data_IF_436557383244
#
_entry.id   IF_436557383244
#
_cell.length_a   1.000
_cell.length_b   1.000
_cell.length_c   1.000
_cell.angle_alpha   90.00
_cell.angle_beta   90.00
_cell.angle_gamma   90.00
#
_symmetry.space_group_name_H-M   'P 1'
#
loop_
_entity.id
_entity.type
_entity.pdbx_description
1 polymer ?
#
# COMPACT_ATOMS: atom_id res chain seq x y z
N UNK A 1 -6.43 4.55 26.97
CA UNK A 1 -5.91 4.00 25.25
C UNK A 1 -4.41 3.74 25.69
N UNK A 2 -4.37 2.39 25.10
CA UNK A 2 -2.96 2.07 24.98
C UNK A 2 -2.24 1.49 24.06
N UNK A 3 -3.02 1.80 22.96
CA UNK A 3 -2.57 1.57 21.57
C UNK A 3 -3.24 2.36 20.27
N UNK A 4 -1.97 3.02 19.39
CA UNK A 4 -2.95 3.67 18.41
C UNK A 4 -2.19 3.47 17.27
N UNK A 5 -3.46 2.60 16.23
CA UNK A 5 -3.31 2.59 14.81
C UNK A 5 -3.48 3.48 14.23
N UNK A 6 -2.06 4.53 13.62
CA UNK A 6 -1.98 5.42 12.93
C UNK A 6 -2.56 5.07 11.29
N UNK A 7 -3.26 5.00 10.83
CA UNK A 7 -3.54 4.64 9.47
C UNK A 7 -3.86 5.88 8.18
N UNK A 8 -4.37 6.99 9.42
CA UNK A 8 -4.96 8.25 8.14
C UNK A 8 -4.18 8.91 7.60
N UNK A 9 -4.48 8.82 6.39
CA UNK A 9 -3.89 9.39 4.97
C UNK A 9 -4.35 8.93 3.97
N UNK A 10 -4.47 9.21 3.09
CA UNK A 10 -4.92 9.36 1.67
C UNK A 10 -4.14 8.23 0.79
N UNK A 11 -4.24 7.46 0.23
CA UNK A 11 -3.28 6.58 -0.20
C UNK A 11 -3.22 5.78 -1.44
N UNK A 12 -4.18 6.15 -2.27
CA UNK A 12 -4.36 6.45 -3.56
C UNK A 12 -3.22 7.52 -4.50
N UNK A 13 -2.62 7.46 -5.59
CA UNK A 13 -1.77 8.72 -6.22
C UNK A 13 -3.04 9.56 -6.97
N UNK A 14 -4.20 9.39 -7.30
CA UNK A 14 -5.57 10.13 -7.46
C UNK A 14 -5.87 10.69 -6.56
N UNK A 15 -6.13 10.12 -5.31
CA UNK A 15 -6.55 10.83 -4.42
C UNK A 15 -5.67 11.55 -3.29
N UNK A 16 -4.27 11.09 -2.77
CA UNK A 16 -3.14 11.88 -2.39
C UNK A 16 -2.77 13.78 -3.17
N UNK A 17 -2.65 13.22 -4.55
CA UNK A 17 -2.26 14.50 -5.63
C UNK A 17 -3.69 15.47 -5.86
N UNK A 18 -4.80 14.66 -5.75
CA UNK A 18 -6.05 15.87 -5.78
C UNK A 18 -5.41 17.33 -4.65
N UNK A 19 -5.09 16.73 -3.49
CA UNK A 19 -4.87 17.83 -2.50
C UNK A 19 -3.79 17.33 -1.92
N UNK A 20 -2.70 18.08 -2.51
CA UNK A 20 -1.14 17.56 -2.16
C UNK A 20 -1.15 18.44 -1.05
N UNK A 21 -1.39 19.67 -1.02
CA UNK A 21 -1.10 20.41 0.63
C UNK A 21 -1.77 19.61 1.74
N UNK A 22 -3.24 19.21 1.45
CA UNK A 22 -4.03 18.70 2.85
C UNK A 22 -3.07 17.20 2.80
N UNK A 23 -3.17 16.35 1.82
CA UNK A 23 -1.64 15.02 2.04
C UNK A 23 -0.52 15.41 3.05
N UNK A 24 0.34 16.61 2.58
CA UNK A 24 1.20 16.76 3.67
C UNK A 24 1.06 16.98 4.87
N UNK A 25 -0.27 17.90 4.88
CA UNK A 25 -0.73 18.59 6.42
C UNK A 25 -1.09 17.25 7.00
N UNK A 26 -1.63 16.32 6.41
CA UNK A 26 -2.59 15.09 7.27
C UNK A 26 -1.45 14.22 7.70
N UNK A 27 0.43 14.07 7.13
CA UNK A 27 0.99 13.36 7.30
C UNK A 27 2.20 13.63 8.66
N UNK A 28 2.24 15.20 8.34
CA UNK A 28 3.04 15.94 9.42
C UNK A 28 2.03 16.38 10.42
N UNK A 29 1.27 17.27 10.52
CA UNK A 29 0.24 17.41 11.82
C UNK A 29 -0.56 16.63 12.22
N UNK A 30 -0.89 15.75 11.48
CA UNK A 30 -1.77 14.33 12.22
C UNK A 30 -0.67 13.55 12.85
N UNK A 31 0.43 13.12 12.45
CA UNK A 31 1.35 12.29 12.56
C UNK A 31 1.91 13.28 14.30
N UNK A 32 2.57 14.07 14.15
CA UNK A 32 2.58 14.81 15.27
C UNK A 32 1.53 15.06 16.83
N UNK A 33 0.41 15.29 16.23
CA UNK A 33 -0.74 15.49 17.06
C UNK A 33 -1.02 13.59 17.97
N UNK A 34 -0.87 12.90 16.80
CA UNK A 34 -0.81 10.97 17.41
C UNK A 34 0.09 10.98 18.58
N UNK A 35 1.17 11.52 18.00
CA UNK A 35 2.38 10.97 18.98
C UNK A 35 2.35 12.08 19.99
N UNK A 36 1.77 13.36 19.93
CA UNK A 36 1.77 13.77 21.38
C UNK A 36 0.50 13.44 22.32
N UNK A 37 -0.58 12.95 21.50
CA UNK A 37 -1.03 11.75 22.09
C UNK A 37 -0.89 10.66 22.99
N UNK A 38 -0.09 10.08 22.46
CA UNK A 38 0.56 8.87 22.75
C UNK A 38 1.31 9.01 23.81
N UNK A 39 2.27 9.95 23.73
CA UNK A 39 3.10 10.60 25.03
C UNK A 39 2.23 11.07 26.57
N UNK A 40 1.25 11.55 26.20
CA UNK A 40 0.65 12.16 26.98
C UNK A 40 -0.22 10.79 27.76
N UNK A 41 -0.46 9.84 26.74
CA UNK A 41 -1.74 8.40 27.91
C UNK A 41 -1.14 7.60 27.82
N UNK A 42 0.30 7.72 27.48
CA UNK A 42 1.50 6.32 27.61
C UNK A 42 1.40 5.34 26.11
N UNK A 43 0.44 5.78 25.17
CA UNK A 43 0.08 4.54 24.39
C UNK A 43 1.16 4.26 23.73
N UNK A 44 1.45 3.24 23.48
CA UNK A 44 2.04 2.50 22.04
C UNK A 44 1.80 3.00 20.40
N UNK A 45 2.37 3.63 19.78
CA UNK A 45 1.41 3.90 18.29
C UNK A 45 2.42 3.33 16.96
N UNK A 46 1.59 2.98 16.18
CA UNK A 46 2.18 2.00 14.91
C UNK A 46 1.84 2.98 13.85
N UNK A 47 2.74 3.33 13.20
CA UNK A 47 2.17 4.00 12.17
C UNK A 47 2.40 3.32 10.60
N UNK A 48 1.35 3.61 9.90
CA UNK A 48 1.25 3.30 8.56
C UNK A 48 2.16 3.88 7.23
N UNK A 49 3.42 3.43 7.37
CA UNK A 49 4.21 3.66 6.36
C UNK A 49 4.14 3.08 5.16
N UNK A 50 4.84 3.40 3.94
CA UNK A 50 4.64 3.07 2.97
C UNK A 50 6.16 2.79 2.25
N UNK A 51 6.20 1.86 0.99
CA UNK A 51 7.16 1.23 0.63
C UNK A 51 7.79 2.39 -0.51
N UNK A 52 6.79 3.71 -0.79
CA UNK A 52 7.10 4.89 -1.48
C UNK A 52 7.82 5.67 -0.55
N UNK A 53 8.22 5.09 0.48
CA UNK A 53 9.44 6.15 1.22
C UNK A 53 11.36 5.37 0.35
N UNK A 54 10.86 4.55 -0.10
CA UNK A 54 12.29 3.81 -0.86
C UNK A 54 12.43 5.09 -2.45
N UNK A 55 11.26 5.49 -2.63
CA UNK A 55 11.13 6.22 -4.33
C UNK A 55 11.54 5.52 -5.41
N UNK A 56 11.99 5.48 -6.10
CA UNK A 56 12.81 4.90 -7.34
C UNK A 56 14.01 4.14 -6.73
N UNK A 57 13.88 3.30 -6.73
CA UNK A 57 14.95 2.53 -5.79
C UNK A 57 15.98 2.03 -6.78
N UNK A 58 17.59 2.36 -6.31
CA UNK A 58 18.60 1.45 -6.63
C UNK A 58 18.97 0.25 -6.33
N UNK A 59 18.73 -0.41 -5.55
CA UNK A 59 18.78 -1.73 -4.82
C UNK A 59 17.58 -1.99 -4.63
N UNK A 60 17.83 -3.37 -5.05
CA UNK A 60 16.68 -4.93 -5.43
C UNK A 60 16.84 -6.09 -4.56
N UNK A 61 15.97 -6.60 -3.76
CA UNK A 61 14.80 -6.00 -2.77
C UNK A 61 15.22 -4.98 -2.51
N UNK A 62 13.93 -3.88 -2.04
CA UNK A 62 14.18 -2.87 -1.51
C UNK A 62 14.35 -3.59 0.63
N UNK A 63 15.65 -3.75 1.25
CA UNK A 63 15.87 -3.92 2.68
C UNK A 63 15.52 -2.77 3.36
N UNK A 64 15.39 -2.60 4.97
CA UNK A 64 14.51 -1.67 5.63
C UNK A 64 15.67 -1.01 5.87
N UNK A 65 17.07 -0.83 5.48
CA UNK A 65 18.06 -0.29 5.84
C UNK A 65 18.48 0.89 4.71
N UNK A 66 17.73 0.59 3.79
CA UNK A 66 17.92 1.08 2.27
C UNK A 66 17.12 2.66 2.47
N UNK A 67 18.07 3.89 2.50
CA UNK A 67 17.52 5.27 2.27
C UNK A 67 16.69 5.70 1.21
N UNK A 68 15.88 4.96 0.39
CA UNK A 68 14.98 5.31 -0.45
C UNK A 68 15.78 6.88 -1.46
N UNK A 69 15.66 6.83 -2.96
CA UNK A 69 15.96 7.70 -3.97
C UNK A 69 14.45 8.22 -4.32
N UNK A 70 14.26 9.02 -3.50
CA UNK A 70 12.79 10.62 -3.59
C UNK A 70 13.09 11.86 -3.81
N UNK A 71 12.57 12.23 -4.64
CA UNK A 71 13.02 13.50 -5.51
C UNK A 71 11.59 14.32 -4.59
N UNK A 72 12.66 15.27 -3.58
CA UNK A 72 11.47 16.13 -2.66
C UNK A 72 10.63 17.02 -3.54
N UNK A 73 10.42 17.56 -4.58
CA UNK A 73 9.53 18.46 -5.11
C UNK A 73 8.91 17.83 -6.23
N UNK A 74 9.11 16.64 -6.63
CA UNK A 74 8.07 16.63 -7.54
C UNK A 74 6.43 16.06 -7.05
N UNK A 75 5.73 15.79 -8.04
CA UNK A 75 4.29 15.89 -7.92
C UNK A 75 3.73 14.78 -7.41
N UNK A 76 4.29 13.77 -6.44
CA UNK A 76 4.31 12.78 -5.88
C UNK A 76 4.74 12.80 -4.09
N UNK A 77 5.59 13.92 -4.44
CA UNK A 77 6.10 14.66 -3.31
C UNK A 77 5.59 14.59 -1.96
N UNK A 78 4.25 14.99 -2.28
CA UNK A 78 3.11 15.64 -0.68
C UNK A 78 2.85 14.80 -0.13
N UNK A 79 3.05 13.25 -0.65
CA UNK A 79 2.95 11.76 0.00
C UNK A 79 4.09 10.87 1.03
N UNK A 80 5.14 11.02 -0.45
CA UNK A 80 6.27 10.33 -0.32
C UNK A 80 7.34 10.89 0.64
N UNK A 81 7.27 12.37 0.98
CA UNK A 81 7.70 13.05 1.85
C UNK A 81 7.24 13.42 3.08
N UNK A 82 5.82 13.14 3.41
CA UNK A 82 4.90 13.47 4.23
C UNK A 82 5.28 11.85 4.35
N UNK A 83 5.62 10.93 4.45
CA UNK A 83 6.02 9.49 4.93
C UNK A 83 7.00 9.34 5.82
N UNK A 84 7.86 10.08 4.60
CA UNK A 84 9.43 10.12 5.36
C UNK A 84 9.61 10.99 6.76
N UNK A 85 8.91 12.25 6.64
CA UNK A 85 8.49 12.86 7.89
C UNK A 85 8.31 12.29 8.72
N UNK A 86 6.92 11.52 8.55
CA UNK A 86 6.88 10.90 9.96
C UNK A 86 7.19 9.58 10.68
N UNK A 87 7.85 8.93 9.65
CA UNK A 87 8.75 8.42 9.98
C UNK A 87 9.89 9.04 11.30
N UNK A 88 10.64 9.47 10.32
CA UNK A 88 11.19 11.16 11.74
C UNK A 88 10.81 11.19 12.82
N UNK A 89 9.47 11.69 12.99
CA UNK A 89 8.77 12.23 13.94
C UNK A 89 8.41 11.28 15.19
N UNK A 90 7.94 9.73 14.67
CA UNK A 90 7.99 8.50 15.34
C UNK A 90 9.02 8.39 16.28
N UNK A 91 10.41 8.05 15.73
CA UNK A 91 11.84 8.16 15.66
C UNK A 91 12.39 9.05 17.02
N UNK A 92 11.76 10.21 16.59
CA UNK A 92 12.47 11.60 17.29
C UNK A 92 11.30 11.25 18.87
N UNK A 93 10.27 11.30 18.29
CA UNK A 93 9.22 11.00 19.62
C UNK A 93 9.88 9.82 20.79
N UNK A 94 10.39 8.63 20.23
CA UNK A 94 10.96 7.66 20.46
C UNK A 94 12.13 8.19 21.41
N UNK A 95 13.17 8.47 20.90
CA UNK A 95 14.61 9.33 21.21
C UNK A 95 14.40 10.64 22.94
N UNK A 96 13.55 11.27 22.38
CA UNK A 96 12.96 12.46 23.35
C UNK A 96 12.32 12.13 24.14
N UNK A 97 11.36 11.34 24.07
CA UNK A 97 10.03 11.27 25.19
C UNK A 97 9.75 9.82 25.61
N UNK A 98 10.66 8.57 25.16
CA UNK A 98 10.37 7.40 25.32
C UNK A 98 8.95 6.83 24.57
N UNK A 99 8.61 7.35 23.57
CA UNK A 99 6.95 7.15 23.50
C UNK A 99 7.16 5.42 22.74
N UNK A 100 6.46 4.87 22.66
CA UNK A 100 7.12 3.51 22.29
C UNK A 100 6.38 3.70 20.54
N UNK A 101 6.81 3.05 19.35
CA UNK A 101 7.07 3.20 18.08
C UNK A 101 6.67 1.87 17.55
N UNK A 102 5.54 1.99 16.45
CA UNK A 102 5.97 1.19 15.68
C UNK A 102 5.78 1.41 14.29
N UNK A 103 6.59 0.76 13.31
CA UNK A 103 6.73 1.24 11.96
C UNK A 103 6.54 0.40 11.35
N UNK A 104 5.63 -0.07 10.51
CA UNK A 104 5.35 -0.68 9.19
C UNK A 104 4.99 -0.02 7.62
N UNK A 105 6.62 -0.31 6.75
CA UNK A 105 6.08 -0.27 5.34
C UNK A 105 5.74 -0.75 4.73
N UNK A 106 4.40 -0.43 4.19
CA UNK A 106 3.72 -1.51 3.79
C UNK A 106 4.03 -1.11 2.39
N UNK A 107 3.79 -1.90 1.40
CA UNK A 107 3.94 -2.70 -0.27
C UNK A 107 2.80 -2.45 -0.20
N UNK A 108 2.41 -2.94 -1.86
CA UNK A 108 1.08 -2.43 -2.33
C UNK A 108 0.30 -3.80 -1.92
N UNK A 109 -1.16 -2.79 -1.44
CA UNK A 109 -2.20 -4.09 -0.51
C UNK A 109 -3.44 -4.39 -1.59
N UNK A 110 -4.15 -4.93 -1.05
CA UNK A 110 -5.46 -5.35 -2.25
C UNK A 110 -6.28 -6.44 -1.20
N UNK A 111 -7.64 -6.22 -1.53
CA UNK A 111 -8.63 -6.93 -1.01
C UNK A 111 -10.39 -6.09 -0.88
N UNK A 112 -10.64 -6.96 -0.48
CA UNK A 112 -12.53 -6.43 -0.38
C UNK A 112 -12.25 -4.63 -0.04
N UNK A 113 -13.35 -3.94 0.03
CA UNK A 113 -13.36 -2.79 0.51
C UNK A 113 -13.02 -1.31 -0.28
N UNK A 114 -11.98 -2.09 -1.14
CA UNK A 114 -11.38 -0.63 -1.91
C UNK A 114 -12.17 -0.05 -3.05
N UNK A 115 -11.38 1.33 -2.97
CA UNK A 115 -12.77 2.20 -3.50
C UNK A 115 -12.48 1.72 -4.73
N UNK A 116 -13.82 1.80 -5.69
CA UNK A 116 -14.11 1.63 -7.46
C UNK A 116 -13.13 2.19 -8.38
N UNK A 117 -12.60 3.34 -8.16
CA UNK A 117 -12.34 4.88 -8.29
C UNK A 117 -10.70 4.73 -7.51
N UNK A 118 -10.11 3.50 -6.75
CA UNK A 118 -8.94 3.77 -6.17
C UNK A 118 -7.74 3.75 -7.39
N UNK A 119 -7.86 3.29 -8.12
CA UNK A 119 -6.70 3.84 -9.51
C UNK A 119 -5.66 3.10 -9.42
N UNK A 120 -5.23 1.78 -8.77
CA UNK A 120 -4.66 1.23 -9.08
C UNK A 120 -4.55 0.18 -9.69
N UNK A 121 -4.15 -0.60 -10.11
CA UNK A 121 -3.87 -1.81 -11.24
C UNK A 121 -5.05 -3.21 -10.82
N UNK A 122 -4.86 -3.56 -10.02
CA UNK A 122 -6.04 -4.72 -9.18
C UNK A 122 -7.08 -4.23 -9.21
N UNK A 123 -7.57 -2.89 -9.20
CA UNK A 123 -8.69 -2.18 -9.00
C UNK A 123 -9.16 -2.18 -10.20
N UNK A 124 -8.70 -1.46 -10.68
CA UNK A 124 -9.00 -1.32 -12.69
C UNK A 124 -9.38 -2.29 -12.92
N UNK A 125 -8.72 -3.30 -13.39
CA UNK A 125 -8.81 -4.33 -13.82
C UNK A 125 -10.02 -5.31 -13.15
N UNK A 126 -10.18 -5.48 -12.07
CA UNK A 126 -11.63 -6.12 -11.54
C UNK A 126 -12.38 -5.14 -12.30
N UNK A 127 -12.40 -4.45 -12.20
CA UNK A 127 -13.65 -2.66 -12.16
C UNK A 127 -13.54 -2.99 -13.90
N UNK A 128 -13.02 -2.90 -14.73
CA UNK A 128 -13.05 -3.29 -16.07
C UNK A 128 -13.45 -4.57 -16.77
N UNK A 129 -13.60 -5.39 -16.20
CA UNK A 129 -13.95 -7.19 -16.18
C UNK A 129 -15.22 -7.09 -15.99
N UNK A 130 -15.54 -6.34 -15.03
CA UNK A 130 -17.10 -6.45 -14.36
C UNK A 130 -17.90 -5.71 -15.24
N UNK A 131 -17.49 -4.85 -15.48
CA UNK A 131 -18.13 -3.86 -16.60
C UNK A 131 -18.19 -4.37 -18.10
N UNK A 132 -17.12 -5.41 -18.59
CA UNK A 132 -17.24 -6.24 -19.74
C UNK A 132 -16.41 -4.78 -20.56
N UNK A 133 -15.36 -4.13 -19.83
CA UNK A 133 -14.48 -3.34 -20.75
C UNK A 133 -13.40 -3.90 -20.63
N UNK A 134 -12.53 -3.77 -21.96
CA UNK A 134 -11.42 -4.35 -22.14
C UNK A 134 -10.23 -3.76 -20.80
N UNK A 135 -9.26 -4.81 -21.13
CA UNK A 135 -7.89 -4.15 -19.63
C UNK A 135 -7.23 -3.60 -20.08
N UNK A 136 -7.24 -2.37 -19.97
CA UNK A 136 -6.24 -1.54 -20.28
C UNK A 136 -4.41 -1.45 -19.28
N UNK A 137 -3.63 -2.24 -20.76
CA UNK A 137 -2.26 -2.72 -19.85
C UNK A 137 -1.43 -1.97 -20.76
N UNK A 138 -0.86 -0.90 -19.68
CA UNK A 138 0.05 0.41 -20.28
C UNK A 138 1.68 -0.40 -20.56
N UNK A 139 2.28 -0.53 -21.43
CA UNK A 139 3.47 -1.37 -22.21
C UNK A 139 3.21 -2.35 -22.75
N UNK A 140 4.06 -3.62 -22.44
CA UNK A 140 3.64 -5.18 -23.04
C UNK A 140 3.61 -5.74 -21.60
N UNK A 141 2.69 -5.10 -20.32
CA UNK A 141 2.68 -5.89 -19.40
C UNK A 141 3.90 -6.51 -19.08
N UNK A 142 5.23 -6.75 -18.86
CA UNK A 142 6.07 -7.28 -18.51
C UNK A 142 6.44 -6.29 -17.00
N UNK A 143 6.45 -5.25 -17.01
CA UNK A 143 6.95 -4.90 -15.61
C UNK A 143 6.09 -5.55 -14.63
N UNK A 144 6.40 -5.80 -13.34
CA UNK A 144 6.46 -6.70 -12.40
C UNK A 144 5.85 -5.76 -10.99
N UNK A 145 5.11 -6.09 -10.55
CA UNK A 145 4.70 -6.09 -9.13
C UNK A 145 4.41 -7.06 -7.77
N UNK A 146 4.53 -6.68 -6.60
CA UNK A 146 4.20 -7.17 -5.36
C UNK A 146 3.04 -7.18 -5.47
N UNK A 147 2.00 -8.08 -5.01
CA UNK A 147 0.83 -7.41 -4.24
C UNK A 147 0.38 -8.73 -3.01
N UNK A 148 0.18 -7.76 -2.12
CA UNK A 148 -0.05 -8.06 -0.46
C UNK A 148 -1.57 -8.48 -0.25
N UNK A 149 -2.07 -9.24 0.11
CA UNK A 149 -3.58 -9.67 0.74
C UNK A 149 -3.82 -9.37 1.44
N UNK A 150 -5.18 -8.33 1.68
CA UNK A 150 -5.24 -7.69 3.31
C UNK A 150 -5.58 -8.36 4.24
N UNK A 151 -5.63 -9.76 4.30
CA UNK A 151 -5.64 -10.47 5.39
C UNK A 151 -4.01 -10.48 6.03
N UNK A 152 -2.95 -10.91 5.34
CA UNK A 152 -1.73 -11.36 5.81
C UNK A 152 -1.36 -9.55 6.02
N UNK A 153 -1.58 -8.35 5.87
CA UNK A 153 -0.96 -7.00 6.47
C UNK A 153 -1.21 -6.87 7.04
N UNK A 154 -3.07 -7.20 7.69
CA UNK A 154 -3.78 -7.35 9.03
C UNK A 154 -2.78 -8.24 9.85
N UNK A 155 -2.92 -9.23 9.96
CA UNK A 155 -1.75 -9.99 10.58
C UNK A 155 -0.71 -9.58 10.72
N UNK A 156 0.34 -8.71 9.71
CA UNK A 156 1.52 -8.24 10.06
C UNK A 156 1.73 -7.48 11.12
N UNK A 157 0.49 -6.73 11.14
CA UNK A 157 0.06 -5.24 11.63
C UNK A 157 -0.45 -5.57 13.11
N UNK A 158 -1.07 -6.63 13.31
CA UNK A 158 -1.17 -7.10 14.68
C UNK A 158 0.04 -7.75 14.93
N UNK A 159 0.79 -8.31 14.34
CA UNK A 159 2.12 -9.11 15.35
C UNK A 159 3.33 -7.58 15.72
N UNK A 160 3.14 -6.85 14.76
CA UNK A 160 4.20 -6.12 14.72
C UNK A 160 3.83 -4.83 16.28
N UNK A 161 2.77 -4.46 16.22
CA UNK A 161 1.81 -3.51 17.06
C UNK A 161 2.23 -4.23 18.53
N UNK A 162 1.95 -5.82 18.76
CA UNK A 162 2.70 -6.60 19.61
C UNK A 162 3.84 -6.96 20.36
N UNK A 163 4.62 -6.76 19.05
CA UNK A 163 6.02 -7.27 19.52
C UNK A 163 7.10 -6.59 19.81
N UNK A 164 8.31 -6.68 20.04
CA UNK A 164 8.95 -5.64 20.92
C UNK A 164 10.65 -5.23 19.85
N UNK A 165 10.29 -5.08 18.63
CA UNK A 165 10.82 -4.51 17.57
C UNK A 165 10.51 -3.11 16.88
N UNK A 166 11.21 -2.39 17.57
CA UNK A 166 11.10 -0.72 17.33
C UNK A 166 11.41 -0.06 16.18
N UNK A 167 11.98 -0.59 15.30
CA UNK A 167 12.52 -0.36 14.21
C UNK A 167 11.33 -0.57 12.81
N UNK A 168 11.45 -0.01 11.80
CA UNK A 168 10.53 -0.54 10.84
C UNK A 168 10.73 -1.27 10.16
N UNK A 169 10.08 -2.34 9.54
CA UNK A 169 9.70 -3.66 9.25
C UNK A 169 8.86 -3.73 8.29
N UNK A 170 9.39 -4.29 6.89
CA UNK A 170 8.72 -3.87 5.87
C UNK A 170 7.29 -5.07 5.74
N UNK A 171 6.25 -4.98 5.68
CA UNK A 171 5.39 -5.53 5.48
C UNK A 171 4.73 -5.80 4.02
N UNK A 172 4.76 -6.93 3.17
CA UNK A 172 4.20 -7.15 1.74
C UNK A 172 4.78 -8.72 0.86
N UNK A 173 4.70 -8.87 0.13
CA UNK A 173 4.71 -10.20 -0.34
C UNK A 173 5.68 -10.58 -1.67
N UNK A 174 6.75 -10.89 -1.24
CA UNK A 174 8.18 -10.91 -1.95
C UNK A 174 7.81 -11.76 -3.49
N UNK A 175 6.77 -11.89 -3.55
CA UNK A 175 6.45 -12.71 -4.83
C UNK A 175 6.51 -11.41 -5.78
N UNK A 176 6.93 -11.46 -6.86
CA UNK A 176 6.29 -10.85 -8.51
C UNK A 176 5.94 -10.93 -9.43
N UNK A 177 4.69 -10.27 -9.50
CA UNK A 177 3.67 -10.49 -10.63
C UNK A 177 3.87 -9.78 -11.49
N UNK A 178 4.26 -10.18 -13.05
CA UNK A 178 3.79 -9.39 -14.25
C UNK A 178 2.38 -8.82 -14.31
N UNK A 179 2.24 -7.21 -14.64
CA UNK A 179 1.11 -7.20 -14.89
C UNK A 179 0.24 -7.96 -16.09
N UNK A 180 0.55 -8.39 -16.85
CA UNK A 180 0.27 -9.69 -17.68
C UNK A 180 -0.48 -10.61 -17.31
N UNK A 181 0.54 -11.08 -16.11
CA UNK A 181 -0.21 -12.22 -15.55
C UNK A 181 -1.47 -11.98 -14.53
N UNK A 182 -1.36 -10.75 -13.94
CA UNK A 182 -2.57 -10.44 -12.71
C UNK A 182 -3.72 -10.41 -14.07
N UNK A 183 -3.69 -9.62 -15.63
CA UNK A 183 -4.49 -9.34 -16.33
C UNK A 183 -5.33 -10.28 -16.86
N UNK A 184 -4.26 -11.79 -17.26
CA UNK A 184 -4.93 -12.93 -17.59
C UNK A 184 -5.57 -13.64 -16.00
N UNK A 185 -5.13 -13.99 -14.88
CA UNK A 185 -5.35 -14.09 -13.80
C UNK A 185 -7.38 -13.55 -13.88
N UNK A 186 -7.59 -12.04 -14.32
CA UNK A 186 -8.51 -11.18 -13.58
C UNK A 186 -9.46 -11.42 -14.95
N UNK A 187 -9.25 -12.54 -16.32
CA UNK A 187 -9.66 -12.32 -17.26
C UNK A 187 -10.30 -13.88 -16.86
N UNK A 188 -9.45 -14.66 -16.17
CA UNK A 188 -10.08 -15.90 -16.47
C UNK A 188 -11.03 -16.51 -15.16
N UNK A 189 -11.03 -15.47 -14.50
CA UNK A 189 -11.92 -15.38 -13.24
C UNK A 189 -13.30 -14.76 -13.24
N UNK A 190 -13.59 -13.83 -14.33
CA UNK A 190 -14.06 -12.94 -14.80
C UNK A 190 -14.90 -13.17 -16.10
N UNK A 191 -14.06 -12.98 -17.18
CA UNK A 191 -14.40 -13.10 -18.51
C UNK A 191 -13.27 -13.66 -19.09
N UNK A 192 -13.48 -14.84 -19.68
CA UNK A 192 -11.98 -15.07 -20.75
C UNK A 192 -11.49 -14.19 -22.10
N UNK A 193 -12.95 -13.88 -22.73
CA UNK A 193 -13.35 -13.01 -23.74
C UNK A 193 -12.51 -12.06 -23.99
N UNK A 194 -12.64 -11.13 -22.80
CA UNK A 194 -11.76 -10.06 -22.49
C UNK A 194 -10.81 -9.40 -23.17
N UNK A 195 -10.75 -8.30 -24.27
CA UNK A 195 -9.43 -8.02 -24.85
C UNK A 195 -8.36 -7.23 -23.84
N UNK A 196 -7.09 -7.33 -24.51
CA UNK A 196 -6.09 -6.66 -23.98
C UNK A 196 -6.13 -5.39 -24.60
N UNK A 197 -6.26 -3.91 -23.97
CA UNK A 197 -5.78 -2.91 -24.90
C UNK A 197 -4.81 -2.10 -24.26
N UNK A 198 -3.51 -2.56 -25.65
CA UNK A 198 -2.15 -2.24 -25.03
C UNK A 198 -2.03 -0.23 -24.89
N UNK A 199 -1.61 0.34 -23.96
CA UNK A 199 -1.56 1.75 -24.03
C UNK A 199 0.13 2.48 -23.55
N UNK A 200 0.20 3.38 -24.11
CA UNK A 200 2.42 3.49 -24.17
C UNK A 200 1.99 3.82 -22.32
N UNK A 201 2.99 3.68 -22.07
CA UNK A 201 3.87 3.62 -20.37
C UNK A 201 3.85 4.94 -20.10
N UNK A 202 2.96 5.39 -18.78
CA UNK A 202 3.11 6.62 -18.30
C UNK A 202 4.81 7.09 -17.92
N UNK A 203 4.55 8.10 -18.19
CA UNK A 203 6.00 8.85 -17.31
C UNK A 203 6.12 8.63 -15.81
N UNK A 204 7.70 7.74 -15.35
CA UNK A 204 7.45 8.47 -13.71
C UNK A 204 6.89 6.91 -13.23
N UNK A 205 6.39 5.50 -14.29
CA UNK A 205 6.06 4.81 -13.57
C UNK A 205 7.07 3.65 -12.80
N UNK A 206 7.45 3.83 -11.61
CA UNK A 206 8.64 2.92 -11.01
C UNK A 206 8.53 1.85 -11.70
N UNK A 207 9.95 1.27 -12.19
CA UNK A 207 9.79 0.07 -13.08
C UNK A 207 9.80 -1.19 -12.00
N UNK A 208 10.54 -1.37 -10.87
CA UNK A 208 10.21 -2.56 -10.25
C UNK A 208 10.38 -1.91 -8.97
N UNK A 209 9.40 -2.98 -7.61
CA UNK A 209 9.00 -3.35 -6.02
C UNK A 209 9.08 -3.95 -5.60
N UNK A 210 10.25 -4.92 -4.61
CA UNK A 210 10.16 -6.14 -3.98
C UNK A 210 10.18 -5.80 -2.99
N UNK A 211 9.87 -6.24 -1.50
CA UNK A 211 9.47 -6.13 -0.28
C UNK A 211 10.51 -7.18 -0.27
N UNK A 212 11.85 -6.98 0.57
CA UNK A 212 12.93 -7.71 1.45
C UNK A 212 11.94 -7.37 3.04
N UNK A 213 11.60 -9.29 2.90
CA UNK A 213 10.36 -9.27 4.25
C UNK A 213 11.52 -10.25 5.49
N UNK A 214 12.58 -10.62 5.18
CA UNK A 214 13.65 -11.56 6.32
C UNK A 214 13.40 -11.15 8.13
N UNK A 215 13.16 -9.70 8.00
CA UNK A 215 13.14 -8.73 9.43
C UNK A 215 11.54 -9.16 9.38
N UNK A 216 11.00 -9.46 9.29
CA UNK A 216 9.45 -9.48 9.33
C UNK A 216 9.41 -11.43 9.54
N UNK A 217 10.24 -11.63 8.96
CA UNK A 217 10.38 -13.82 9.65
C UNK A 217 11.12 -13.40 10.80
N UNK A 218 12.03 -12.88 11.00
CA UNK A 218 12.85 -13.19 12.19
C UNK A 218 11.84 -12.42 13.59
N UNK A 219 11.87 -11.53 13.14
CA UNK A 219 11.11 -10.83 14.43
C UNK A 219 9.67 -10.76 14.83
N UNK A 220 8.66 -11.07 13.91
CA UNK A 220 7.38 -11.34 13.76
C UNK A 220 7.05 -12.73 13.42
N UNK A 221 7.87 -13.82 13.12
CA UNK A 221 7.69 -14.91 12.42
C UNK A 221 6.43 -14.87 11.63
N UNK A 222 6.17 -13.42 10.50
CA UNK A 222 5.37 -13.35 9.41
C UNK A 222 5.99 -13.72 8.11
N UNK A 223 5.16 -13.70 7.07
CA UNK A 223 5.13 -13.89 5.76
C UNK A 223 3.97 -14.01 5.40
N UNK A 224 3.67 -13.44 3.70
CA UNK A 224 2.22 -13.33 3.74
C UNK A 224 2.34 -15.09 2.72
N UNK A 225 1.33 -15.34 2.93
CA UNK A 225 0.21 -16.60 2.86
C UNK A 225 -0.58 -17.16 1.56
N UNK A 226 -1.01 -16.19 1.62
CA UNK A 226 -2.59 -15.72 0.85
C UNK A 226 -1.81 -15.41 -1.31
N UNK A 227 -2.02 -16.41 -2.00
CA UNK A 227 -1.80 -16.43 -3.21
C UNK A 227 -2.43 -15.25 -3.95
N UNK A 228 -2.09 -14.85 -4.80
CA UNK A 228 -3.05 -13.56 -6.09
C UNK A 228 -4.11 -14.66 -6.23
N UNK A 229 -4.10 -15.71 -6.69
CA UNK A 229 -5.05 -16.59 -7.13
C UNK A 229 -6.34 -16.64 -6.66
N UNK A 230 -5.67 -16.90 -4.94
CA UNK A 230 -6.23 -17.48 -3.95
C UNK A 230 -7.89 -15.34 -3.32
N UNK A 231 -6.50 -14.40 -3.10
CA UNK A 231 -7.36 -13.33 -2.60
C UNK A 231 -7.72 -12.48 -3.83
N UNK A 232 -8.17 -13.01 -5.09
CA UNK A 232 -8.56 -12.67 -6.38
C UNK A 232 -10.33 -12.45 -5.95
N UNK A 233 -10.61 -13.90 -5.76
CA UNK A 233 -12.01 -13.83 -6.00
C UNK A 233 -12.63 -13.04 -4.74
N UNK A 234 -12.66 -13.28 -3.16
CA UNK A 234 -13.09 -12.59 -2.35
C UNK A 234 -13.20 -10.87 -3.15
N UNK A 235 -12.05 -10.12 -3.42
CA UNK A 235 -12.11 -9.06 -4.06
C UNK A 235 -12.81 -8.73 -5.17
N UNK A 236 -13.08 -9.71 -6.15
CA UNK A 236 -13.83 -9.96 -7.16
C UNK A 236 -15.10 -9.51 -6.82
N UNK A 237 -15.86 -10.39 -5.66
CA UNK A 237 -17.04 -10.36 -4.97
C UNK A 237 -17.03 -9.32 -4.27
N UNK A 238 -16.76 -8.37 -3.28
CA UNK A 238 -16.84 -7.26 -2.74
C UNK A 238 -16.86 -6.13 -4.28
N UNK A 239 -16.47 -6.14 -4.95
CA UNK A 239 -16.70 -4.62 -6.02
C UNK A 239 -17.76 -5.33 -7.30
N UNK A 240 -17.94 -6.60 -7.18
CA UNK A 240 -19.45 -6.75 -8.16
C UNK A 240 -20.40 -6.18 -7.02
N UNK A 241 -20.47 -6.60 -5.94
CA UNK A 241 -21.13 -6.00 -4.64
C UNK A 241 -21.12 -4.46 -4.70
N UNK A 242 -20.78 -3.62 -4.92
CA UNK A 242 -20.11 -2.27 -4.93
C UNK A 242 -20.97 -1.55 -6.52
N UNK A 243 -20.46 -2.20 -7.30
CA UNK A 243 -21.13 -1.99 -8.84
C UNK A 243 -22.96 -1.92 -8.65
N UNK A 244 -23.22 -3.39 -7.96
CA UNK A 244 -24.63 -3.20 -8.23
C UNK A 244 -25.40 -2.44 -7.44
N UNK A 245 -24.91 -2.00 -6.02
CA UNK A 245 -25.04 -1.02 -4.81
C UNK A 245 -25.23 0.40 -5.69
N UNK A 246 -24.07 0.60 -6.54
CA UNK A 246 -23.79 2.20 -7.03
C UNK A 246 -24.78 1.96 -8.18
N UNK A 247 -25.27 1.14 -9.36
CA UNK A 247 -26.04 1.33 -10.23
C UNK A 247 -27.84 1.26 -9.57
N UNK A 248 -27.80 0.26 -8.81
CA UNK A 248 -29.22 0.75 -7.77
C UNK A 248 -29.74 1.74 -7.60
N UNK A 249 -28.45 2.48 -7.24
CA UNK A 249 -29.27 3.74 -6.62
C UNK A 249 -29.33 5.01 -7.88
N UNK A 250 -29.20 4.47 -8.83
CA UNK A 250 -29.52 5.93 -10.16
C UNK A 250 -31.04 5.18 -10.81
N UNK A 251 -31.99 4.38 -10.04
CA UNK A 251 -33.41 4.67 -10.97
C UNK A 251 -34.28 5.39 -9.42
#
# INVERSE_FOLDING_TARGET
>A
MDRIWHLACPASPIHYQFNPVKTAKTSFLGTYNMLGLARRVGARLLLASTSEVYGDPEVHPQPERYWGSVNPIGVRSCYDEGKRIAETLCFDYQRMNGVEVRVARIFNTYGPRMLLDDGRVVSNFIVQALRGEPLTLYGDGSQTRSFCYVSDLIEGLIRLMNGEHSGPINLGNPEEFTIRQLAQLVRMQINPELQLEEKPLPEDDPQQRQPAIDLARQQLDWQSTVSLEQGLPPSIDSFRNLLELADGCGT
#
